data_IF_250087896104
#
_entry.id   IF_250087896104
#
_cell.length_a   1.000
_cell.length_b   1.000
_cell.length_c   1.000
_cell.angle_alpha   90.00
_cell.angle_beta   90.00
_cell.angle_gamma   90.00
#
_symmetry.space_group_name_H-M   'P 1'
#
loop_
_entity.id
_entity.type
_entity.pdbx_description
1 polymer ?
#
# COMPACT_ATOMS: atom_id res chain seq x y z
N UNK A 1 12.15 -35.72 -4.46
CA UNK A 1 11.60 -33.92 -3.63
C UNK A 1 11.87 -32.71 -4.67
N UNK A 2 11.75 -32.49 -5.41
CA UNK A 2 12.17 -31.10 -6.76
C UNK A 2 11.29 -30.04 -5.79
N UNK A 3 12.36 -28.86 -5.59
CA UNK A 3 11.86 -27.86 -5.14
C UNK A 3 11.57 -26.70 -6.23
N UNK A 4 10.60 -26.41 -6.77
CA UNK A 4 10.41 -25.17 -7.64
C UNK A 4 10.53 -23.90 -7.24
N UNK A 5 11.01 -23.41 -8.12
CA UNK A 5 12.16 -22.26 -8.28
C UNK A 5 10.63 -20.68 -8.50
N UNK A 6 10.85 -19.81 -7.54
CA UNK A 6 9.91 -18.72 -8.02
C UNK A 6 10.13 -17.56 -8.60
N UNK A 7 9.80 -17.06 -9.63
CA UNK A 7 9.76 -16.07 -10.65
C UNK A 7 9.10 -14.79 -10.02
N UNK A 8 9.46 -14.12 -9.77
CA UNK A 8 8.88 -12.63 -9.39
C UNK A 8 8.79 -11.87 -11.01
N UNK A 9 7.65 -11.16 -11.19
CA UNK A 9 6.98 -10.24 -12.63
C UNK A 9 7.11 -8.86 -12.05
N UNK A 10 7.80 -8.40 -12.54
CA UNK A 10 8.04 -6.80 -12.35
C UNK A 10 7.57 -5.86 -14.15
N UNK A 11 6.68 -5.22 -13.82
CA UNK A 11 6.21 -4.72 -15.72
C UNK A 11 6.21 -3.38 -15.56
N UNK A 12 7.14 -2.56 -16.15
CA UNK A 12 7.04 -0.75 -15.94
C UNK A 12 7.14 0.07 -17.09
N UNK A 13 6.57 0.66 -17.29
CA UNK A 13 6.18 1.85 -18.53
C UNK A 13 6.78 3.22 -18.07
N UNK A 14 7.74 3.58 -19.26
CA UNK A 14 8.21 4.93 -19.01
C UNK A 14 8.46 5.55 -20.84
N UNK A 15 7.80 7.06 -20.57
CA UNK A 15 7.88 7.51 -21.54
C UNK A 15 8.88 8.76 -21.45
N UNK A 16 9.39 9.56 -22.10
CA UNK A 16 10.43 10.73 -21.66
C UNK A 16 10.71 11.94 -22.91
N UNK A 17 10.66 13.17 -22.59
CA UNK A 17 11.19 13.81 -23.39
C UNK A 17 11.88 14.79 -22.30
N UNK A 18 13.48 15.36 -23.35
CA UNK A 18 14.62 15.65 -22.01
C UNK A 18 14.81 17.18 -22.53
N UNK A 19 15.25 18.03 -21.74
CA UNK A 19 16.25 19.04 -21.96
C UNK A 19 17.25 19.19 -20.64
N UNK A 20 18.08 20.07 -20.65
CA UNK A 20 19.37 19.68 -19.57
C UNK A 20 19.50 21.26 -19.32
N UNK A 21 19.29 21.31 -17.43
CA UNK A 21 20.39 22.20 -17.05
C UNK A 21 20.83 21.63 -15.68
N UNK A 22 21.97 22.48 -15.49
CA UNK A 22 22.93 21.82 -14.00
C UNK A 22 22.20 22.39 -12.94
N UNK A 23 22.77 21.38 -12.22
CA UNK A 23 22.31 20.87 -10.90
C UNK A 23 21.39 19.78 -10.83
N UNK A 24 21.96 18.71 -10.69
CA UNK A 24 21.04 17.63 -10.99
C UNK A 24 20.13 17.36 -9.30
N UNK A 25 19.23 17.99 -9.21
CA UNK A 25 18.01 17.56 -8.38
C UNK A 25 17.94 16.37 -8.50
N UNK A 26 18.10 15.56 -7.36
CA UNK A 26 17.93 14.09 -7.23
C UNK A 26 16.37 14.20 -8.10
N UNK A 27 15.85 13.52 -9.16
CA UNK A 27 14.53 13.09 -9.26
C UNK A 27 14.17 12.08 -8.64
N UNK A 28 13.36 11.84 -7.85
CA UNK A 28 12.52 10.64 -6.78
C UNK A 28 11.10 10.54 -7.54
N UNK A 29 11.21 9.00 -8.02
CA UNK A 29 10.75 7.98 -8.62
C UNK A 29 9.80 6.91 -7.33
N UNK A 30 8.91 6.57 -7.81
CA UNK A 30 8.31 5.59 -7.12
C UNK A 30 8.77 3.82 -8.10
N UNK A 31 8.92 3.00 -7.04
CA UNK A 31 8.53 1.58 -7.87
C UNK A 31 7.33 0.65 -6.46
N UNK A 32 6.25 0.25 -7.27
CA UNK A 32 5.57 -0.48 -6.48
C UNK A 32 5.81 -1.80 -6.03
N UNK A 33 6.21 -2.73 -4.69
CA UNK A 33 6.54 -3.87 -4.57
C UNK A 33 5.02 -4.76 -4.11
N UNK A 34 5.05 -6.39 -4.50
CA UNK A 34 3.74 -6.78 -3.86
C UNK A 34 4.16 -8.08 -3.60
N UNK A 35 3.74 -8.40 -2.50
CA UNK A 35 4.50 -10.07 -2.20
C UNK A 35 3.45 -10.52 -3.39
N UNK A 36 4.73 -11.35 -3.88
CA UNK A 36 4.12 -12.10 -5.02
C UNK A 36 3.53 -13.31 -4.18
N UNK A 37 3.07 -13.75 -3.11
CA UNK A 37 2.53 -14.71 -2.96
C UNK A 37 0.83 -14.14 -2.32
N UNK A 38 0.87 -13.11 -2.55
CA UNK A 38 -0.87 -12.51 -2.55
C UNK A 38 -1.31 -13.50 -4.15
N UNK A 39 -2.66 -14.10 -3.63
CA UNK A 39 -4.05 -14.17 -4.61
C UNK A 39 -4.56 -12.85 -4.81
N UNK A 40 -4.42 -12.12 -3.86
CA UNK A 40 -4.84 -10.60 -4.05
C UNK A 40 -4.14 -9.41 -4.50
N UNK A 41 -3.06 -10.10 -5.10
CA UNK A 41 -2.17 -8.72 -6.25
C UNK A 41 -2.57 -7.42 -6.65
N UNK A 42 -3.91 -8.07 -7.16
CA UNK A 42 -4.97 -6.98 -7.86
C UNK A 42 -5.42 -5.53 -7.02
N UNK A 43 -5.37 -6.66 -5.52
CA UNK A 43 -6.06 -5.59 -5.06
C UNK A 43 -5.17 -4.86 -3.53
N UNK A 44 -3.52 -5.46 -3.69
CA UNK A 44 -2.37 -4.65 -3.35
C UNK A 44 -1.91 -3.65 -4.26
N UNK A 45 -1.73 -3.64 -5.72
CA UNK A 45 -1.70 -2.59 -6.31
C UNK A 45 -2.87 -1.44 -5.93
N UNK A 46 -4.53 -1.85 -5.90
CA UNK A 46 -5.27 -0.72 -5.31
C UNK A 46 -4.40 -0.04 -4.25
N UNK A 47 -3.98 -0.53 -3.22
CA UNK A 47 -3.59 -0.53 -1.68
C UNK A 47 -2.23 1.09 -2.21
N UNK A 48 -1.39 -0.02 -2.99
CA UNK A 48 -0.05 1.13 -3.65
C UNK A 48 -0.32 2.05 -4.54
N UNK A 49 -1.62 1.66 -5.27
CA UNK A 49 -2.07 3.26 -5.97
C UNK A 49 -2.64 4.46 -5.39
N UNK A 50 -3.51 3.76 -4.18
CA UNK A 50 -3.62 4.71 -2.99
C UNK A 50 -2.71 5.50 -2.34
N UNK A 51 -1.74 4.42 -1.66
CA UNK A 51 -0.42 5.56 -1.45
C UNK A 51 0.50 5.91 -2.36
N UNK A 52 0.51 6.18 -3.29
CA UNK A 52 0.87 6.44 -4.43
C UNK A 52 0.63 8.14 -4.70
N UNK A 53 -0.88 7.68 -4.73
CA UNK A 53 -1.52 8.81 -5.03
C UNK A 53 -1.52 10.64 -3.88
N UNK A 54 -1.71 9.69 -2.34
CA UNK A 54 -1.35 10.30 -1.18
C UNK A 54 -0.06 10.63 -1.42
N UNK A 55 1.06 10.16 -1.61
CA UNK A 55 2.42 10.39 -1.96
C UNK A 55 3.07 11.54 -2.58
N UNK A 56 2.39 11.80 -4.08
CA UNK A 56 2.38 13.14 -4.44
C UNK A 56 1.26 13.91 -3.98
N UNK A 57 0.42 13.61 -3.63
CA UNK A 57 -0.58 14.79 -3.35
C UNK A 57 0.07 15.69 -2.11
N UNK A 58 0.58 14.60 -1.17
CA UNK A 58 1.01 15.73 0.47
C UNK A 58 2.73 16.08 0.11
N UNK A 59 3.35 15.46 -1.25
CA UNK A 59 4.55 16.31 -1.22
C UNK A 59 5.82 15.29 -0.20
N UNK A 60 4.95 13.80 -0.16
CA UNK A 60 6.06 13.25 1.06
C UNK A 60 6.77 12.32 0.47
N UNK A 61 6.45 12.24 -1.25
CA UNK A 61 7.92 11.27 -1.95
C UNK A 61 9.26 11.94 -1.98
N UNK A 62 8.82 13.36 -2.33
CA UNK A 62 10.19 14.54 -2.08
C UNK A 62 10.42 14.68 -0.82
N UNK A 63 10.06 14.78 0.43
CA UNK A 63 11.24 14.29 1.85
C UNK A 63 11.05 13.56 2.23
N UNK A 64 10.83 12.55 1.56
CA UNK A 64 11.39 10.59 1.97
C UNK A 64 12.73 10.70 1.72
N UNK A 65 13.06 9.99 2.57
CA UNK A 65 14.35 9.07 2.08
C UNK A 65 14.69 8.02 0.76
N UNK A 66 15.39 7.63 -0.10
CA UNK A 66 15.24 6.90 -0.82
C UNK A 66 15.32 5.46 0.05
N UNK A 67 14.37 4.11 -0.74
CA UNK A 67 14.23 3.08 0.24
C UNK A 67 12.14 2.82 0.50
N UNK A 68 11.79 2.32 1.60
CA UNK A 68 10.68 1.93 1.56
C UNK A 68 10.29 3.41 2.17
N UNK A 69 9.00 3.97 1.97
CA UNK A 69 7.99 4.62 1.65
C UNK A 69 7.28 4.52 3.23
N UNK A 70 7.77 5.08 4.39
CA UNK A 70 6.85 5.34 5.43
C UNK A 70 5.27 5.99 5.39
N UNK A 71 4.25 5.42 5.30
CA UNK A 71 2.93 6.40 5.06
C UNK A 71 2.77 6.76 6.25
N UNK A 72 1.98 7.97 6.76
CA UNK A 72 1.86 8.68 7.72
C UNK A 72 0.30 8.20 7.75
N UNK A 73 -0.42 8.60 9.01
CA UNK A 73 -1.88 7.86 8.96
C UNK A 73 -2.22 7.91 8.42
N UNK A 74 -2.65 9.22 7.46
CA UNK A 74 -3.43 9.74 6.36
C UNK A 74 -3.47 8.73 5.26
N UNK A 75 -1.55 8.47 4.97
CA UNK A 75 -1.64 7.73 3.51
C UNK A 75 -1.64 6.61 3.79
N UNK A 76 -1.58 5.78 4.90
CA UNK A 76 -2.71 4.57 5.02
C UNK A 76 -3.72 4.47 5.14
N UNK A 77 -4.78 5.43 5.91
CA UNK A 77 -6.14 5.44 5.68
C UNK A 77 -6.37 5.52 4.16
N UNK A 78 -5.84 6.68 3.83
CA UNK A 78 -5.89 7.15 2.09
C UNK A 78 -5.84 5.26 1.26
N UNK A 79 -4.64 5.01 1.09
CA UNK A 79 -4.49 3.53 0.98
C UNK A 79 -5.48 2.55 0.78
N UNK A 80 -5.95 2.40 2.34
CA UNK A 80 -6.95 1.35 2.49
C UNK A 80 -8.32 1.70 1.99
N UNK A 81 -8.57 3.00 2.13
CA UNK A 81 -9.91 3.25 1.29
C UNK A 81 -9.83 3.11 -0.24
N UNK A 82 -9.50 3.64 -0.76
CA UNK A 82 -8.97 3.32 -2.12
C UNK A 82 -8.83 1.66 -2.56
N UNK A 83 -7.94 1.15 -1.63
CA UNK A 83 -8.25 -0.53 -1.74
C UNK A 83 -9.88 -1.42 -1.92
N UNK A 84 -10.13 -0.62 -0.46
CA UNK A 84 -11.47 -1.43 -0.33
C UNK A 84 -13.24 -1.16 -1.45
N UNK A 85 -12.33 0.46 -2.24
CA UNK A 85 -13.17 1.06 -3.08
C UNK A 85 -13.02 0.12 -4.52
N UNK A 86 -11.96 -0.24 -4.97
CA UNK A 86 -11.30 -1.25 -6.14
C UNK A 86 -11.71 -2.62 -5.25
N UNK A 87 -11.83 -3.12 -4.61
CA UNK A 87 -12.36 -4.36 -3.99
C UNK A 87 -14.36 -4.40 -4.41
N UNK A 88 -14.60 -3.19 -3.71
CA UNK A 88 -16.13 -3.10 -4.07
C UNK A 88 -16.63 -3.40 -5.36
N UNK A 89 -15.70 -2.43 -6.70
CA UNK A 89 -15.87 -1.95 -7.66
C UNK A 89 -15.52 -3.68 -8.66
N UNK A 90 -14.68 -4.22 -7.71
CA UNK A 90 -14.63 -6.07 -8.44
C UNK A 90 -15.53 -6.68 -8.21
N UNK A 91 -16.01 -6.84 -6.90
CA UNK A 91 -17.23 -7.81 -6.97
C UNK A 91 -18.81 -7.12 -7.83
N UNK A 92 -18.46 -5.90 -7.74
CA UNK A 92 -19.92 -5.99 -9.45
C UNK A 92 -19.66 -6.82 -10.65
N UNK A 93 -18.78 -6.60 -10.62
CA UNK A 93 -17.74 -7.52 -12.12
C UNK A 93 -17.96 -9.14 -11.96
N UNK A 94 -17.26 -9.17 -10.83
CA UNK A 94 -16.82 -10.96 -10.80
C UNK A 94 -17.61 -11.09 -9.13
N UNK A 95 -18.32 -12.32 -8.47
CA UNK A 95 -18.28 -12.67 -7.19
C UNK A 95 -17.06 -13.21 -6.45
N UNK A 96 -15.72 -12.82 -5.84
CA UNK A 96 -14.62 -13.43 -5.44
C UNK A 96 -14.69 -12.88 -3.51
N UNK A 97 -14.30 -13.73 -3.34
CA UNK A 97 -14.00 -13.46 -1.78
C UNK A 97 -12.65 -13.47 -1.34
N UNK A 98 -12.21 -12.59 -0.48
CA UNK A 98 -11.13 -12.35 0.24
C UNK A 98 -11.24 -12.21 2.19
N UNK A 99 -11.04 -12.82 2.62
CA UNK A 99 -11.33 -12.67 4.56
C UNK A 99 -10.78 -11.93 4.42
N UNK A 100 -9.87 -11.33 4.50
CA UNK A 100 -9.04 -10.06 4.68
C UNK A 100 -9.72 -8.90 3.93
N UNK A 101 -10.10 -8.43 2.51
CA UNK A 101 -10.92 -7.38 2.32
C UNK A 101 -12.43 -7.60 2.15
N UNK A 102 -12.94 -8.83 2.74
CA UNK A 102 -14.56 -8.59 3.40
C UNK A 102 -14.25 -8.20 4.60
N UNK A 103 -13.58 -8.24 5.86
CA UNK A 103 -13.46 -7.72 6.59
C UNK A 103 -13.00 -6.12 6.85
N UNK A 104 -12.19 -5.46 5.92
CA UNK A 104 -11.93 -4.65 5.63
C UNK A 104 -13.33 -3.70 5.35
N UNK A 105 -14.07 -4.43 4.19
CA UNK A 105 -15.22 -3.68 4.05
C UNK A 105 -16.16 -3.57 4.88
N UNK A 106 -16.08 -4.50 6.16
CA UNK A 106 -17.54 -4.23 7.32
C UNK A 106 -16.64 -3.35 8.14
N UNK A 107 -15.37 -3.32 8.18
CA UNK A 107 -14.92 -1.80 8.81
C UNK A 107 -15.10 -0.67 8.52
N UNK A 108 -15.03 -0.44 6.91
CA UNK A 108 -15.77 0.87 6.43
C UNK A 108 -16.92 1.18 6.31
N UNK A 109 -17.79 -0.18 6.26
CA UNK A 109 -19.43 0.27 6.28
C UNK A 109 -19.77 0.35 7.57
N UNK A 110 -19.17 0.06 8.61
CA UNK A 110 -19.39 0.33 10.44
C UNK A 110 -18.82 2.07 10.39
N UNK A 111 -18.16 2.22 9.56
CA UNK A 111 -17.52 4.16 10.06
C UNK A 111 -16.33 3.60 10.92
N UNK A 112 -15.81 2.69 11.20
CA UNK A 112 -14.16 2.69 12.15
C UNK A 112 -13.05 2.22 11.19
N UNK A 113 -13.14 2.48 10.42
CA UNK A 113 -12.24 2.41 9.04
C UNK A 113 -10.59 3.28 9.64
N UNK A 114 -11.11 4.98 10.14
CA UNK A 114 -9.84 5.57 10.57
C UNK A 114 -9.20 4.60 11.90
N UNK A 115 -10.44 4.33 13.18
CA UNK A 115 -9.63 3.63 13.92
C UNK A 115 -9.19 2.30 14.00
N UNK A 116 -9.25 1.48 13.21
CA UNK A 116 -8.72 0.39 12.77
C UNK A 116 -7.44 0.23 12.04
N UNK A 117 -7.06 1.87 11.68
CA UNK A 117 -6.03 1.77 10.83
C UNK A 117 -5.11 2.26 12.06
N UNK A 118 -5.41 2.77 12.96
CA UNK A 118 -4.62 4.01 13.76
C UNK A 118 -4.48 2.65 15.13
N UNK A 119 -5.52 1.88 15.27
CA UNK A 119 -5.07 0.70 16.57
C UNK A 119 -4.51 -0.29 15.86
N UNK A 120 -4.85 -0.86 14.68
CA UNK A 120 -4.13 -1.92 14.15
C UNK A 120 -2.51 -1.72 13.48
N UNK A 121 -2.87 -0.58 12.42
CA UNK A 121 -1.60 -0.15 11.88
C UNK A 121 -0.74 0.57 12.49
N UNK A 122 -1.11 0.84 13.49
CA UNK A 122 -0.01 1.95 14.19
C UNK A 122 0.85 1.87 13.89
N UNK A 123 1.77 2.99 13.66
CA UNK A 123 3.40 3.09 13.67
C UNK A 123 3.79 4.18 14.47
N UNK A 124 5.56 4.23 15.33
CA UNK A 124 5.61 4.66 16.04
C UNK A 124 6.07 6.25 15.74
N UNK A 125 5.96 6.63 14.55
CA UNK A 125 6.57 7.96 14.21
C UNK A 125 5.09 8.34 13.51
N UNK A 126 4.16 7.75 13.76
CA UNK A 126 2.65 9.34 13.70
C UNK A 126 2.51 9.99 14.31
N UNK A 127 2.27 11.12 14.12
CA UNK A 127 2.18 12.73 15.29
C UNK A 127 1.06 12.62 14.79
N UNK A 128 0.12 13.02 16.17
CA UNK A 128 -0.90 13.25 16.14
C UNK A 128 -2.07 12.60 17.29
N UNK A 129 -3.02 13.26 17.43
CA UNK A 129 -4.17 12.07 17.89
C UNK A 129 -5.20 11.94 16.82
N UNK A 130 -5.54 10.36 17.55
CA UNK A 130 -6.58 9.91 16.38
C UNK A 130 -8.06 10.76 16.01
N UNK A 131 -8.01 10.62 14.99
CA UNK A 131 -9.41 11.43 14.71
C UNK A 131 -10.96 10.41 15.35
N UNK A 132 -11.34 11.38 16.11
CA UNK A 132 -12.28 11.41 17.28
C UNK A 132 -12.36 9.77 18.02
N UNK A 133 -13.25 9.60 19.55
CA UNK A 133 -13.17 9.34 20.35
C UNK A 133 -13.56 7.83 20.13
N UNK A 134 -13.86 7.34 19.29
CA UNK A 134 -14.38 6.42 19.15
C UNK A 134 -14.02 4.53 19.03
N UNK A 135 -12.72 5.05 20.15
CA UNK A 135 -11.78 3.74 19.86
C UNK A 135 -12.72 2.68 20.65
N UNK A 136 -12.95 2.99 21.91
CA UNK A 136 -13.83 2.28 22.69
C UNK A 136 -14.83 1.51 21.83
N UNK A 137 -15.89 1.86 21.32
CA UNK A 137 -16.91 1.16 20.23
C UNK A 137 -16.00 0.71 19.39
N UNK A 138 -15.29 1.20 18.72
CA UNK A 138 -14.68 0.05 17.82
C UNK A 138 -13.67 -1.03 18.23
N UNK A 139 -13.54 -0.95 19.95
CA UNK A 139 -13.09 -2.57 20.08
C UNK A 139 -14.13 -2.99 20.44
N UNK A 140 -15.14 -2.60 20.81
CA UNK A 140 -16.36 -3.35 21.45
C UNK A 140 -17.10 -4.16 19.94
N UNK A 141 -16.44 -3.82 18.73
CA UNK A 141 -17.33 -3.83 17.63
C UNK A 141 -16.31 -5.45 16.55
N UNK A 142 -14.96 -4.49 16.87
CA UNK A 142 -14.03 -5.56 16.41
C UNK A 142 -13.95 -6.83 17.14
N UNK A 143 -14.41 -6.86 18.05
CA UNK A 143 -14.58 -8.10 19.25
C UNK A 143 -15.51 -9.25 19.01
N UNK A 144 -16.59 -8.08 18.13
CA UNK A 144 -17.56 -9.24 17.40
C UNK A 144 -17.53 -9.27 16.71
N UNK A 145 -17.56 -8.56 15.31
CA UNK A 145 -16.80 -8.38 14.18
C UNK A 145 -16.17 -9.23 13.03
N UNK A 146 -14.92 -9.05 13.96
CA UNK A 146 -13.73 -9.30 13.18
C UNK A 146 -12.61 -10.70 14.05
N UNK A 147 -13.94 -11.49 14.32
CA UNK A 147 -13.22 -12.89 15.04
C UNK A 147 -12.54 -13.43 13.81
N UNK A 148 -10.96 -13.50 14.51
CA UNK A 148 -9.87 -14.65 13.70
C UNK A 148 -9.98 -13.43 12.84
N UNK A 149 -9.62 -12.11 12.61
CA UNK A 149 -9.16 -11.56 11.48
C UNK A 149 -7.38 -11.32 11.81
N UNK A 150 -6.50 -11.66 10.89
CA UNK A 150 -5.13 -10.85 10.96
C UNK A 150 -4.87 -9.80 9.75
N UNK A 151 -4.63 -9.05 10.83
CA UNK A 151 -3.74 -7.70 9.73
C UNK A 151 -3.12 -7.93 8.34
N UNK A 152 -2.91 -7.74 7.50
CA UNK A 152 -2.19 -7.44 6.62
C UNK A 152 -1.43 -6.61 5.89
N UNK A 153 -0.34 -6.75 5.56
CA UNK A 153 0.19 -5.69 3.83
C UNK A 153 0.76 -6.47 3.39
N UNK A 154 0.27 -6.57 2.07
CA UNK A 154 1.04 -7.08 0.89
C UNK A 154 1.78 -5.86 -0.02
N UNK A 155 1.39 -5.14 0.21
CA UNK A 155 1.94 -3.61 -0.90
C UNK A 155 2.69 -2.65 -0.14
N UNK A 156 3.82 -2.01 -1.04
CA UNK A 156 4.62 -1.34 -0.15
C UNK A 156 5.46 -0.20 -1.81
N UNK A 157 5.24 0.63 -1.49
CA UNK A 157 5.90 1.66 -2.12
C UNK A 157 7.41 1.74 -1.75
N UNK A 158 8.79 1.90 -3.02
CA UNK A 158 9.93 2.22 -2.74
C UNK A 158 9.84 3.73 -3.48
N UNK A 159 10.36 4.53 -2.63
CA UNK A 159 11.23 5.51 -3.08
C UNK A 159 12.61 5.59 -3.69
N UNK A 160 12.70 5.69 -5.39
CA UNK A 160 13.85 5.57 -5.98
C UNK A 160 14.13 6.63 -6.46
N UNK A 161 15.73 6.61 -6.97
CA UNK A 161 16.32 7.65 -7.74
C UNK A 161 15.82 6.81 -9.66
N UNK A 162 14.72 8.23 -10.05
CA UNK A 162 14.30 8.04 -11.34
C UNK A 162 15.45 7.95 -12.13
N UNK A 163 16.68 8.41 -12.19
CA UNK A 163 17.89 8.88 -12.84
C UNK A 163 19.08 8.08 -12.73
N UNK A 164 18.95 6.55 -11.59
CA UNK A 164 19.46 5.83 -11.24
C UNK A 164 19.42 4.45 -12.57
N UNK A 165 20.36 4.32 -13.07
CA UNK A 165 20.35 3.64 -14.25
C UNK A 165 19.50 2.11 -13.42
N UNK A 166 18.99 1.55 -14.75
CA UNK A 166 17.91 -0.14 -13.69
C UNK A 166 19.32 -1.02 -13.37
N UNK A 167 18.51 -1.33 -12.09
CA UNK A 167 19.67 -2.44 -11.21
C UNK A 167 19.79 -3.15 -12.23
N UNK A 168 21.69 -4.22 -12.67
CA UNK A 168 21.30 -4.85 -13.73
C UNK A 168 20.76 -6.07 -12.87
N UNK A 169 19.48 -6.67 -14.00
CA UNK A 169 18.72 -7.82 -13.71
C UNK A 169 19.70 -8.74 -12.63
N UNK A 170 19.01 -8.78 -11.67
CA UNK A 170 19.73 -9.58 -10.92
C UNK A 170 19.72 -11.37 -11.53
N UNK A 171 21.33 -11.42 -11.63
CA UNK A 171 21.37 -12.85 -12.15
C UNK A 171 20.87 -13.91 -11.45
N UNK A 172 19.50 -14.38 -11.30
CA UNK A 172 19.24 -15.76 -10.86
C UNK A 172 20.27 -16.92 -11.08
N UNK A 173 21.31 -16.66 -9.33
CA UNK A 173 21.93 -17.79 -9.01
C UNK A 173 21.53 -18.92 -9.55
N UNK A 174 21.88 -19.97 -10.16
CA UNK A 174 21.44 -21.05 -10.81
C UNK A 174 21.54 -22.09 -9.76
#
# INVERSE_FOLDING_TARGET
MKRLARRRHVVGLMAALALPALGATLRKGTSIEIDGRADDAALWLGYALGLSSWASASGALEKAPLGRLTPTFEGELQARRTMIVIWREMLQKEPKSSAYLDAMARVDAAGFLPEYVWTVHWRSGWTGQPPDRRIAEFYAWQRQQLVGHAPHTGAWLRVIDADAPPAPASAASR
#
